data_IF_660143366890
#
_entry.id   IF_660143366890
#
_cell.length_a   1.000
_cell.length_b   1.000
_cell.length_c   1.000
_cell.angle_alpha   90.00
_cell.angle_beta   90.00
_cell.angle_gamma   90.00
#
_symmetry.space_group_name_H-M   'P 1'
#
loop_
_entity.id
_entity.type
_entity.pdbx_description
1 polymer ?
#
# COMPACT_ATOMS: atom_id res chain seq x y z
N UNK A 1 -7.11 4.88 2.88
CA UNK A 1 -8.48 5.96 3.70
C UNK A 1 -8.90 6.69 2.65
N UNK A 2 -10.72 6.11 2.28
CA UNK A 2 -11.47 6.45 2.02
C UNK A 2 -11.94 7.83 1.71
N UNK A 3 -11.54 8.76 2.78
CA UNK A 3 -11.76 9.88 2.83
C UNK A 3 -10.64 11.01 2.24
N UNK A 4 -9.75 10.44 1.83
CA UNK A 4 -8.51 11.06 0.88
C UNK A 4 -9.10 12.24 0.20
N UNK A 5 -10.05 12.03 -1.04
CA UNK A 5 -10.41 12.47 -2.02
C UNK A 5 -10.69 13.92 -1.98
N UNK A 6 -11.85 13.80 -0.65
CA UNK A 6 -12.51 15.11 -0.47
C UNK A 6 -11.11 16.31 0.56
N UNK A 7 -10.03 15.64 1.17
CA UNK A 7 -9.06 16.01 1.91
C UNK A 7 -8.21 16.86 0.81
N UNK A 8 -7.93 16.15 -0.14
CA UNK A 8 -6.88 16.77 -1.26
C UNK A 8 -7.50 18.21 -1.53
N UNK A 9 -8.75 18.22 -1.88
CA UNK A 9 -9.29 18.65 -2.62
C UNK A 9 -10.00 20.39 -2.04
N UNK A 10 -10.11 19.90 -0.74
CA UNK A 10 -10.85 21.41 -0.21
C UNK A 10 -9.71 21.90 0.91
N UNK A 11 -8.91 20.77 1.15
CA UNK A 11 -7.53 20.94 1.89
C UNK A 11 -6.95 19.76 2.41
N UNK A 12 -6.05 19.92 2.07
CA UNK A 12 -4.63 18.79 1.92
C UNK A 12 -4.24 19.06 3.17
N UNK A 13 -4.39 20.38 4.20
CA UNK A 13 -3.15 20.00 5.57
C UNK A 13 -3.33 18.96 6.48
N UNK A 14 -4.97 18.90 6.30
CA UNK A 14 -5.33 17.70 6.84
C UNK A 14 -5.20 15.93 6.88
N UNK A 15 -4.76 15.78 5.70
CA UNK A 15 -3.52 14.75 5.71
C UNK A 15 -2.26 14.50 6.33
N UNK A 16 -1.87 15.90 5.96
CA UNK A 16 -0.38 15.71 7.09
C UNK A 16 -0.88 15.69 8.38
N UNK A 17 -2.02 16.02 8.89
CA UNK A 17 -2.34 16.00 10.66
C UNK A 17 -2.90 14.63 10.80
N UNK A 18 -3.45 13.96 9.36
CA UNK A 18 -4.00 12.46 10.13
C UNK A 18 -2.76 11.67 9.84
N UNK A 19 -1.55 11.89 8.92
CA UNK A 19 -0.57 11.07 8.87
C UNK A 19 0.58 11.16 9.93
N UNK A 20 1.04 12.36 9.95
CA UNK A 20 1.72 12.87 11.44
C UNK A 20 1.62 12.11 12.56
N UNK A 21 0.69 11.71 13.41
CA UNK A 21 0.96 10.57 14.70
C UNK A 21 0.96 9.16 14.43
N UNK A 22 1.13 8.86 12.72
CA UNK A 22 0.94 7.99 12.48
C UNK A 22 2.56 7.36 12.11
N UNK A 23 3.52 8.55 11.28
CA UNK A 23 4.60 8.75 11.15
C UNK A 23 5.79 8.98 11.92
N UNK A 24 4.86 9.75 13.08
CA UNK A 24 6.11 9.61 14.36
C UNK A 24 6.26 8.31 15.22
N UNK A 25 4.91 7.84 14.97
CA UNK A 25 4.91 6.66 15.83
C UNK A 25 6.23 5.55 15.31
N UNK A 26 5.64 5.30 14.06
CA UNK A 26 6.57 4.20 13.02
C UNK A 26 8.10 4.72 13.06
N UNK A 27 8.51 6.20 12.68
CA UNK A 27 9.61 6.63 12.98
C UNK A 27 10.52 6.39 14.59
N UNK A 28 9.81 6.48 15.48
CA UNK A 28 9.81 5.80 16.99
C UNK A 28 10.71 4.57 16.93
N UNK A 29 10.41 3.59 15.95
CA UNK A 29 10.74 2.25 15.97
C UNK A 29 9.84 1.42 16.92
N UNK A 30 9.50 2.00 17.55
CA UNK A 30 7.65 0.64 18.19
C UNK A 30 7.42 -0.17 17.14
N UNK A 31 6.62 0.29 16.28
CA UNK A 31 6.80 -0.46 15.19
C UNK A 31 7.66 -1.52 14.17
N UNK A 32 8.09 -2.72 14.72
CA UNK A 32 8.72 -3.51 14.01
C UNK A 32 9.22 -4.09 13.22
N UNK A 33 7.68 -4.73 12.76
CA UNK A 33 7.20 -5.18 11.38
C UNK A 33 7.42 -4.49 10.15
N UNK A 34 7.82 -5.29 9.19
CA UNK A 34 8.34 -4.53 7.71
C UNK A 34 7.51 -3.91 6.67
N UNK A 35 6.28 -3.79 7.31
CA UNK A 35 5.03 -3.37 6.67
C UNK A 35 4.48 -2.14 7.21
N UNK A 36 3.42 -1.42 7.04
CA UNK A 36 2.68 -0.10 7.89
C UNK A 36 1.74 -0.78 8.54
N UNK A 37 1.80 -0.06 10.00
CA UNK A 37 0.25 -0.49 11.02
C UNK A 37 -0.90 0.13 10.37
N UNK A 38 -1.87 -0.95 10.79
CA UNK A 38 -3.21 -0.43 10.66
C UNK A 38 -3.99 0.66 11.63
N UNK A 39 -4.20 1.15 12.49
CA UNK A 39 -4.40 1.62 13.26
C UNK A 39 -2.77 1.97 14.36
N UNK A 40 -3.09 3.13 15.36
CA UNK A 40 -2.56 3.20 16.52
C UNK A 40 -2.86 3.24 17.24
N UNK A 41 -4.39 2.81 18.03
CA UNK A 41 -5.14 2.62 19.15
C UNK A 41 -6.68 2.71 18.84
N UNK A 42 -7.24 1.82 19.85
CA UNK A 42 -8.35 1.53 19.96
C UNK A 42 -10.08 2.55 19.97
N UNK A 43 -9.50 3.60 19.92
CA UNK A 43 -10.62 4.25 20.23
C UNK A 43 -9.38 6.04 20.79
N UNK A 44 -10.84 7.08 20.19
CA UNK A 44 -10.46 8.46 20.28
C UNK A 44 -10.52 8.60 22.01
N UNK A 45 -9.52 9.48 22.38
CA UNK A 45 -7.95 9.83 21.95
C UNK A 45 -7.38 8.94 22.34
N UNK A 46 -6.83 7.82 22.20
CA UNK A 46 -5.55 6.75 22.45
C UNK A 46 -5.37 6.47 21.23
N UNK A 47 -4.20 7.04 21.02
CA UNK A 47 -3.00 6.61 19.78
C UNK A 47 -1.40 6.11 20.36
N UNK A 48 -1.62 5.17 21.31
CA UNK A 48 -0.97 4.60 21.90
C UNK A 48 0.07 3.73 20.97
N UNK A 49 -0.22 2.94 19.98
CA UNK A 49 0.57 2.51 19.10
C UNK A 49 0.40 0.69 19.73
N UNK A 50 0.57 -0.06 19.14
CA UNK A 50 0.87 -1.23 18.85
C UNK A 50 2.02 -2.06 19.14
N UNK A 51 2.63 -1.63 20.25
CA UNK A 51 4.23 -2.53 20.69
C UNK A 51 4.82 -3.46 20.62
N UNK A 52 3.37 -4.23 21.02
CA UNK A 52 3.45 -5.59 21.24
C UNK A 52 3.77 -6.48 19.38
N UNK A 53 3.60 -5.46 18.66
CA UNK A 53 3.27 -5.61 17.53
C UNK A 53 2.11 -6.26 16.80
N UNK A 54 0.82 -6.21 17.99
CA UNK A 54 -0.34 -7.12 17.43
C UNK A 54 -1.12 -5.68 16.93
N UNK A 55 -1.54 -5.67 15.70
CA UNK A 55 -2.27 -5.02 14.78
C UNK A 55 -3.06 -5.92 13.69
N UNK A 56 -4.09 -5.33 13.38
CA UNK A 56 -4.52 -5.76 11.99
C UNK A 56 -3.92 -6.21 11.04
N UNK A 57 -3.74 -7.53 10.82
CA UNK A 57 -2.70 -7.39 9.57
C UNK A 57 -3.32 -7.10 8.46
N UNK A 58 -3.10 -5.96 7.55
CA UNK A 58 -2.86 -5.07 6.25
C UNK A 58 -2.19 -4.87 5.85
N UNK A 59 -1.00 -5.37 5.09
CA UNK A 59 0.44 -5.40 5.35
C UNK A 59 0.45 -4.57 4.10
N UNK A 60 -0.15 -5.13 2.71
CA UNK A 60 -0.17 -4.23 1.17
C UNK A 60 -1.03 -3.36 1.75
N UNK A 61 -2.07 -3.04 1.57
CA UNK A 61 -3.05 -2.30 2.05
C UNK A 61 -2.69 -0.70 2.63
N UNK A 62 -2.32 -0.98 3.86
CA UNK A 62 -1.78 0.48 4.48
C UNK A 62 -0.41 0.73 3.90
N UNK A 63 0.68 -0.20 3.66
CA UNK A 63 2.05 0.10 2.94
C UNK A 63 1.74 0.89 1.75
N UNK A 64 0.38 0.22 1.03
CA UNK A 64 0.21 1.47 -0.30
C UNK A 64 -0.81 2.68 -0.15
N UNK A 65 -1.72 2.52 1.27
CA UNK A 65 -1.63 3.61 2.00
C UNK A 65 -0.82 4.71 1.79
N UNK A 66 -0.20 4.48 2.81
CA UNK A 66 0.92 5.69 3.33
C UNK A 66 1.35 6.13 2.26
N UNK A 67 2.02 5.78 1.30
CA UNK A 67 2.99 5.98 0.05
C UNK A 67 2.05 6.77 -0.76
N UNK A 68 0.90 6.62 -1.17
CA UNK A 68 -0.18 6.73 -1.95
C UNK A 68 -0.83 8.71 -1.11
N UNK A 69 -0.88 8.29 -0.10
CA UNK A 69 -1.18 9.52 0.63
C UNK A 69 -0.13 10.46 0.70
N UNK A 70 0.94 10.20 1.54
CA UNK A 70 1.94 11.10 1.34
C UNK A 70 2.35 11.67 0.23
N UNK A 71 2.32 10.86 -1.28
CA UNK A 71 2.41 11.79 -2.40
C UNK A 71 1.44 12.69 -2.58
N UNK A 72 0.21 12.32 -2.44
CA UNK A 72 -0.70 13.26 -2.56
C UNK A 72 -0.90 14.67 -1.58
N UNK A 73 -0.63 14.20 -0.78
CA UNK A 73 -0.29 15.85 0.52
C UNK A 73 0.61 16.55 -0.22
N UNK A 74 2.22 16.19 -0.58
CA UNK A 74 2.91 16.53 -1.26
C UNK A 74 2.78 17.61 -2.90
N UNK A 75 1.88 16.55 -3.41
CA UNK A 75 1.15 17.43 -4.78
C UNK A 75 -0.06 18.42 -4.42
N UNK A 76 -1.07 18.41 -3.52
CA UNK A 76 -1.48 19.18 -3.66
C UNK A 76 -1.21 20.94 -2.39
N UNK A 77 -0.37 19.91 -1.60
CA UNK A 77 0.23 21.15 -0.61
C UNK A 77 1.49 22.14 -1.42
N UNK A 78 2.18 21.45 -2.42
CA UNK A 78 3.67 21.90 -2.76
C UNK A 78 4.81 21.36 -1.54
N UNK A 79 4.58 21.20 -1.03
CA UNK A 79 5.40 21.07 0.84
C UNK A 79 6.13 20.08 0.48
N UNK A 80 7.09 20.19 -0.09
CA UNK A 80 8.25 18.69 -0.47
C UNK A 80 8.96 18.56 1.25
N UNK A 81 8.88 19.74 2.08
CA UNK A 81 10.34 19.56 3.26
C UNK A 81 9.21 18.24 4.57
N UNK A 82 7.87 18.17 4.25
CA UNK A 82 7.57 17.81 5.16
C UNK A 82 7.53 15.61 5.01
N UNK A 83 7.23 15.49 3.97
CA UNK A 83 7.35 13.82 3.11
C UNK A 83 8.96 13.91 3.15
N UNK A 84 10.10 14.65 3.25
CA UNK A 84 11.21 14.60 3.20
C UNK A 84 12.00 14.00 3.95
N UNK A 85 11.68 14.38 5.25
CA UNK A 85 12.03 13.93 6.48
C UNK A 85 11.80 12.74 6.72
N UNK A 86 10.29 11.90 6.45
CA UNK A 86 10.55 10.89 6.78
C UNK A 86 11.17 9.75 5.29
N UNK A 87 11.71 10.14 4.53
CA UNK A 87 12.29 9.45 3.15
C UNK A 87 12.59 8.35 3.34
N UNK A 88 13.88 7.64 4.58
CA UNK A 88 14.15 6.90 5.01
C UNK A 88 13.34 5.92 5.58
N UNK A 89 12.19 6.42 6.40
CA UNK A 89 11.08 5.12 6.90
C UNK A 89 10.26 5.05 5.46
N UNK A 90 9.68 6.02 4.88
CA UNK A 90 8.99 5.97 3.56
C UNK A 90 9.44 4.61 2.74
N UNK A 91 11.17 4.43 2.26
CA UNK A 91 11.99 4.03 1.59
C UNK A 91 11.57 2.46 2.49
N UNK A 92 12.06 1.95 3.90
CA UNK A 92 11.70 1.02 4.40
C UNK A 92 10.49 0.56 4.01
N UNK A 93 9.64 1.30 4.16
CA UNK A 93 7.81 0.70 3.92
C UNK A 93 7.69 0.09 2.47
N UNK A 94 8.56 1.00 1.41
CA UNK A 94 8.50 0.44 0.03
C UNK A 94 8.94 -1.01 -0.63
N UNK A 95 9.98 -0.81 0.22
CA UNK A 95 10.73 -2.39 0.14
C UNK A 95 10.06 -3.48 0.17
N UNK A 96 8.51 -3.43 1.03
CA UNK A 96 7.99 -4.66 1.39
C UNK A 96 7.04 -4.86 -0.10
N UNK A 97 6.67 -4.19 -0.89
CA UNK A 97 6.10 -4.15 -1.65
C UNK A 97 6.60 -5.47 -3.03
N UNK A 98 7.74 -4.93 -3.75
CA UNK A 98 8.13 -5.29 -4.85
C UNK A 98 7.89 -7.06 -4.84
N UNK A 99 8.17 -7.68 -3.63
CA UNK A 99 8.46 -8.95 -4.07
C UNK A 99 7.34 -10.17 -3.15
N UNK A 100 6.48 -8.84 -2.73
CA UNK A 100 4.77 -9.62 -2.22
C UNK A 100 3.75 -9.14 -3.11
N UNK A 101 3.69 -8.53 -4.47
CA UNK A 101 3.07 -7.92 -5.11
C UNK A 101 2.22 -8.75 -6.38
N UNK A 102 2.52 -9.74 -6.51
CA UNK A 102 2.08 -10.30 -7.60
C UNK A 102 1.56 -12.07 -7.12
N UNK A 103 2.50 -12.48 -5.89
CA UNK A 103 2.20 -13.70 -5.46
C UNK A 103 1.62 -13.23 -4.24
N UNK A 104 0.81 -12.78 -3.87
CA UNK A 104 -0.15 -12.20 -2.77
C UNK A 104 -0.89 -13.65 -1.55
N UNK A 105 0.07 -13.40 -0.30
CA UNK A 105 -0.13 -14.55 0.36
C UNK A 105 -1.42 -14.25 0.95
N UNK A 106 -2.35 -14.53 1.82
CA UNK A 106 -3.60 -14.44 2.59
C UNK A 106 -3.35 -13.51 3.31
N UNK A 107 -3.81 -12.27 3.25
CA UNK A 107 -4.17 -11.21 4.28
C UNK A 107 -5.31 -10.58 3.96
N UNK A 108 -5.68 -9.64 4.91
CA UNK A 108 -7.38 -8.75 4.27
C UNK A 108 -6.53 -7.56 3.90
N UNK A 109 -7.58 -7.26 3.25
CA UNK A 109 -7.96 -5.39 2.69
C UNK A 109 -8.43 -5.17 3.31
N UNK A 110 -9.17 -3.96 2.74
CA UNK A 110 -10.04 -2.85 3.80
C UNK A 110 -11.45 -3.44 3.29
N UNK A 111 -11.61 -4.44 2.89
CA UNK A 111 -12.85 -5.00 1.96
C UNK A 111 -12.84 -6.41 3.29
N UNK A 112 -12.39 -6.16 4.33
CA UNK A 112 -12.59 -7.13 5.49
C UNK A 112 -13.47 -8.08 5.60
N UNK A 113 -14.92 -7.82 5.75
CA UNK A 113 -16.04 -8.38 5.59
C UNK A 113 -16.00 -9.78 4.50
N UNK A 114 -15.10 -9.83 3.89
CA UNK A 114 -14.99 -11.00 2.80
C UNK A 114 -13.66 -11.81 3.57
N UNK A 115 -13.20 -11.77 4.59
CA UNK A 115 -11.98 -12.22 5.09
C UNK A 115 -10.96 -12.08 4.28
N UNK A 116 -9.85 -12.88 4.71
CA UNK A 116 -8.10 -12.71 4.18
C UNK A 116 -8.39 -13.71 2.93
N UNK A 117 -7.89 -12.95 1.96
CA UNK A 117 -7.81 -13.40 0.49
C UNK A 117 -6.41 -13.67 -0.12
N UNK A 118 -5.66 -14.99 -0.61
CA UNK A 118 -4.61 -14.76 -1.98
C UNK A 118 -5.19 -14.26 -2.78
N UNK A 119 -4.02 -13.41 -3.56
CA UNK A 119 -4.17 -12.82 -4.95
C UNK A 119 -4.63 -11.94 -4.77
N UNK A 120 -5.62 -10.75 -4.13
CA UNK A 120 -6.42 -10.18 -4.41
C UNK A 120 -6.02 -9.21 -5.27
N UNK A 121 -6.90 -8.87 -6.45
CA UNK A 121 -6.31 -7.79 -7.81
C UNK A 121 -6.49 -6.73 -6.96
N UNK A 122 -7.18 -5.47 -6.53
CA UNK A 122 -7.31 -4.84 -5.41
C UNK A 122 -5.78 -4.52 -4.91
N UNK A 123 -4.84 -5.60 -4.24
CA UNK A 123 -4.13 -5.23 -3.49
C UNK A 123 -3.05 -5.19 -4.13
N UNK A 124 -2.77 -6.02 -5.32
CA UNK A 124 -1.64 -6.19 -6.23
C UNK A 124 -1.71 -4.45 -6.93
N UNK A 125 -3.06 -3.86 -7.49
CA UNK A 125 -2.88 -2.67 -8.28
C UNK A 125 -2.36 -1.34 -7.05
N UNK A 126 -2.62 -1.85 -5.85
CA UNK A 126 -3.06 -0.92 -4.90
C UNK A 126 -1.60 -0.79 -4.85
N UNK A 127 -0.68 -1.64 -4.80
CA UNK A 127 1.25 -2.34 -4.13
C UNK A 127 1.66 -1.39 -5.83
N UNK A 128 1.29 -1.59 -6.79
CA UNK A 128 1.83 -0.80 -8.34
C UNK A 128 1.41 0.86 -7.77
N UNK A 129 0.15 0.77 -7.76
CA UNK A 129 0.59 2.30 -7.56
C UNK A 129 0.89 3.49 -6.40
N UNK A 130 1.29 2.70 -5.29
CA UNK A 130 2.10 2.79 -3.83
C UNK A 130 3.64 2.99 -4.08
N UNK A 131 3.99 1.67 -4.71
CA UNK A 131 5.44 1.79 -5.55
C UNK A 131 5.85 3.08 -6.65
N UNK A 132 5.13 3.08 -7.04
CA UNK A 132 5.06 4.00 -8.46
C UNK A 132 4.73 5.54 -7.63
N UNK A 133 3.90 5.96 -6.37
CA UNK A 133 3.61 7.10 -5.66
C UNK A 133 5.05 7.66 -4.93
N UNK A 134 5.80 5.89 -4.10
CA UNK A 134 6.85 6.62 -3.79
C UNK A 134 8.00 6.86 -4.60
N UNK A 135 8.14 6.50 -5.62
CA UNK A 135 9.16 6.94 -6.76
C UNK A 135 9.62 8.06 -7.41
N UNK A 136 7.64 8.94 -7.51
CA UNK A 136 7.45 10.20 -7.71
C UNK A 136 7.59 11.20 -6.82
N UNK A 137 7.42 10.51 -5.37
CA UNK A 137 7.78 11.44 -3.99
C UNK A 137 9.17 11.80 -3.76
N UNK A 138 10.35 10.63 -4.00
CA UNK A 138 11.50 10.30 -3.31
C UNK A 138 12.23 10.87 -4.70
N UNK A 139 12.38 10.82 -5.63
CA UNK A 139 12.74 11.34 -6.95
C UNK A 139 13.85 10.72 -7.31
N UNK A 140 14.31 10.63 -8.31
CA UNK A 140 15.70 9.90 -9.01
C UNK A 140 16.42 8.66 -8.33
N UNK A 141 16.71 8.68 -7.07
CA UNK A 141 17.55 7.40 -6.58
C UNK A 141 16.67 6.27 -6.21
N UNK A 142 15.12 6.90 -6.29
CA UNK A 142 14.15 5.91 -6.35
C UNK A 142 13.32 5.65 -7.56
N UNK A 143 13.83 5.74 -8.44
CA UNK A 143 13.12 5.55 -9.59
C UNK A 143 12.85 3.89 -10.12
N UNK A 144 13.97 2.93 -9.82
CA UNK A 144 13.36 1.50 -10.06
C UNK A 144 11.85 1.20 -9.36
N UNK A 145 11.57 2.05 -8.48
CA UNK A 145 10.29 1.54 -8.25
C UNK A 145 9.19 2.19 -8.78
N UNK A 146 9.65 2.95 -9.55
CA UNK A 146 8.43 3.07 -11.07
C UNK A 146 8.35 2.14 -12.49
N UNK A 147 9.68 1.26 -12.11
CA UNK A 147 10.26 0.24 -13.32
C UNK A 147 9.00 -1.00 -12.72
N UNK A 148 9.51 -0.79 -11.80
CA UNK A 148 8.53 -2.65 -11.18
C UNK A 148 7.33 -2.62 -11.23
N UNK A 149 6.43 -1.18 -10.37
CA UNK A 149 5.60 -1.03 -10.91
C UNK A 149 4.88 -1.27 -12.04
N UNK A 150 5.69 -0.24 -13.25
CA UNK A 150 5.49 -0.71 -14.51
C UNK A 150 5.19 -1.97 -15.15
N UNK A 151 6.17 -2.76 -14.68
CA UNK A 151 6.22 -4.16 -14.53
C UNK A 151 5.20 -5.12 -13.89
N UNK A 152 4.22 -4.32 -13.07
CA UNK A 152 3.42 -5.22 -12.09
C UNK A 152 2.30 -5.00 -12.85
N UNK A 153 2.57 -4.13 -13.42
CA UNK A 153 0.78 -3.18 -13.67
C UNK A 153 0.89 -4.23 -15.45
N UNK A 154 1.93 -4.72 -16.01
CA UNK A 154 1.96 -5.14 -17.24
C UNK A 154 1.66 -6.35 -16.78
N UNK A 155 2.37 -7.43 -15.71
CA UNK A 155 1.38 -8.53 -14.95
C UNK A 155 0.31 -8.72 -15.04
N UNK A 156 0.07 -7.87 -14.34
CA UNK A 156 -1.35 -7.97 -13.97
C UNK A 156 -2.79 -7.41 -15.02
N UNK A 157 -2.44 -6.91 -15.85
CA UNK A 157 -3.10 -6.57 -16.96
C UNK A 157 -3.13 -7.05 -18.33
N UNK A 158 -1.71 -6.67 -18.91
CA UNK A 158 -1.38 -7.31 -20.14
C UNK A 158 -1.20 -8.72 -20.25
N UNK A 159 -0.58 -9.50 -19.54
CA UNK A 159 -0.50 -10.72 -18.88
C UNK A 159 -2.15 -11.61 -18.97
N UNK A 160 -2.43 -10.71 -18.13
CA UNK A 160 -3.75 -11.08 -17.69
C UNK A 160 -4.19 -11.96 -16.41
N UNK A 161 -2.61 -11.46 -15.31
CA UNK A 161 -2.96 -12.48 -14.23
C UNK A 161 -3.79 -12.04 -12.86
N UNK A 162 -4.65 -10.80 -13.76
CA UNK A 162 -5.41 -10.17 -12.40
C UNK A 162 -6.86 -9.83 -13.42
N UNK A 163 -6.95 -10.44 -14.55
CA UNK A 163 -7.99 -10.41 -15.39
C UNK A 163 -8.85 -12.11 -15.39
N UNK A 164 -10.30 -12.06 -16.03
CA UNK A 164 -10.47 -13.11 -16.89
C UNK A 164 -9.98 -13.26 -17.72
N UNK A 165 -10.17 -14.12 -19.14
CA UNK A 165 -9.62 -14.76 -20.05
C UNK A 165 -9.97 -13.63 -21.01
N UNK A 166 -10.62 -13.22 -21.47
CA UNK A 166 -12.24 -12.11 -21.94
C UNK A 166 -11.24 -10.67 -21.23
N UNK A 167 -10.41 -10.56 -20.57
CA UNK A 167 -10.01 -9.16 -19.77
C UNK A 167 -10.99 -7.75 -20.40
N UNK A 168 -12.21 -8.57 -19.67
CA UNK A 168 -13.53 -7.73 -19.53
C UNK A 168 -13.94 -7.16 -17.77
N UNK A 169 -12.97 -8.04 -17.04
CA UNK A 169 -13.48 -7.89 -15.55
C UNK A 169 -12.17 -8.29 -14.81
N UNK A 170 -11.59 -7.44 -13.21
CA UNK A 170 -11.03 -8.24 -12.51
C UNK A 170 -11.80 -8.92 -11.65
N UNK A 171 -11.31 -10.38 -11.21
CA UNK A 171 -12.25 -11.22 -10.47
C UNK A 171 -11.73 -11.22 -8.65
N UNK A 172 -12.55 -11.56 -7.84
CA UNK A 172 -12.06 -11.67 -6.53
C UNK A 172 -11.44 -12.44 -6.32
N UNK A 173 -9.98 -12.74 -6.63
CA UNK A 173 -9.20 -13.29 -6.04
C UNK A 173 -8.98 -14.89 -7.38
N UNK A 174 -7.32 -15.07 -7.75
CA UNK A 174 -6.95 -16.05 -8.21
C UNK A 174 -6.23 -16.94 -7.67
N UNK A 175 -6.55 -18.23 -7.14
CA UNK A 175 -5.98 -18.81 -6.83
C UNK A 175 -4.81 -19.15 -8.06
N UNK A 176 -3.48 -19.02 -8.11
CA UNK A 176 -2.68 -19.84 -9.37
C UNK A 176 -3.27 -21.07 -10.03
N UNK A 177 -3.32 -21.21 -11.43
CA UNK A 177 -3.92 -22.12 -12.27
C UNK A 177 -2.98 -23.47 -11.79
N UNK A 178 -3.74 -24.08 -11.01
CA UNK A 178 -3.44 -25.64 -10.86
C UNK A 178 -4.20 -26.47 -12.11
N UNK A 179 -3.12 -25.78 -13.41
CA UNK A 179 -3.39 -26.41 -14.72
C UNK A 179 -2.19 -27.59 -15.32
N UNK A 180 -1.92 -28.53 -14.42
CA UNK A 180 -1.13 -29.36 -14.72
C UNK A 180 -2.15 -30.14 -15.12
N UNK A 181 -2.23 -30.70 -16.56
CA UNK A 181 -2.85 -31.40 -17.27
C UNK A 181 -2.59 -32.74 -16.72
N UNK A 182 -3.04 -33.56 -15.33
CA UNK A 182 -2.84 -35.26 -15.79
C UNK A 182 -3.47 -35.64 -16.77
N UNK A 183 -2.79 -36.42 -17.68
CA UNK A 183 -3.04 -37.26 -18.93
C UNK A 183 -3.17 -38.80 -17.84
N UNK A 184 -4.46 -39.51 -17.78
CA UNK A 184 -4.71 -40.70 -17.76
C UNK A 184 -5.20 -41.02 -18.89
#
# INVERSE_FOLDING_TARGET
MPLFPILYVTNPEWLRLLLEPILQYLSSGRWTLPYVIHDIGTSYPNATGHDDGIAEIMPIEETGNLLILALAYQTASGNTSWASQYLSLLAKYAEYLPSRSLNITEQLSTNDATGPLTNETNLAIKAAVGMNAFAALAGAAYSNYSSIAASHATTLYTDGLATDAAKTHFPAGKSPSTSTPTSY
#
